data_IF_473987269615
#
_entry.id   IF_473987269615
#
_cell.length_a   1.000
_cell.length_b   1.000
_cell.length_c   1.000
_cell.angle_alpha   90.00
_cell.angle_beta   90.00
_cell.angle_gamma   90.00
#
_symmetry.space_group_name_H-M   'P 1'
#
loop_
_entity.id
_entity.type
_entity.pdbx_description
1 polymer ?
#
# COMPACT_ATOMS: atom_id res chain seq x y z
N UNK A 1 10.13 23.83 -5.82
CA UNK A 1 9.78 22.29 -6.45
C UNK A 1 10.24 21.37 -5.33
N UNK A 2 8.97 20.84 -4.50
CA UNK A 2 9.22 20.17 -3.33
C UNK A 2 9.19 18.42 -3.76
N UNK A 3 10.39 18.06 -4.59
CA UNK A 3 10.27 16.53 -5.60
C UNK A 3 10.17 15.46 -4.37
N UNK A 4 9.00 15.11 -4.36
CA UNK A 4 8.90 13.71 -3.96
C UNK A 4 10.24 12.78 -4.00
N UNK A 5 10.50 12.29 -3.27
CA UNK A 5 11.16 10.85 -3.53
C UNK A 5 11.29 9.84 -4.30
N UNK A 6 11.76 9.69 -5.54
CA UNK A 6 11.29 8.86 -6.79
C UNK A 6 12.29 7.21 -5.64
N UNK A 7 11.53 6.31 -6.64
CA UNK A 7 11.44 4.26 -5.56
C UNK A 7 12.43 3.86 -6.47
N UNK A 8 13.54 3.36 -6.61
CA UNK A 8 13.89 2.62 -7.40
C UNK A 8 13.58 1.27 -7.55
N UNK A 9 12.66 0.69 -6.61
CA UNK A 9 12.04 -0.34 -7.26
C UNK A 9 10.78 -0.62 -8.31
N UNK A 10 10.28 0.57 -8.27
CA UNK A 10 8.87 0.88 -8.75
C UNK A 10 9.12 1.74 -10.02
N UNK A 11 9.79 2.92 -9.66
CA UNK A 11 10.57 3.93 -10.67
C UNK A 11 9.20 4.66 -10.72
N UNK A 12 8.91 5.17 -9.23
CA UNK A 12 7.04 6.12 -9.13
C UNK A 12 7.82 6.91 -7.72
N UNK A 13 7.30 8.22 -7.62
CA UNK A 13 6.97 8.73 -6.54
C UNK A 13 6.96 7.83 -5.30
N UNK A 14 7.50 7.94 -4.37
CA UNK A 14 7.43 6.97 -3.09
C UNK A 14 6.17 6.96 -2.43
N UNK A 15 5.33 6.60 -1.78
CA UNK A 15 4.50 6.11 -1.32
C UNK A 15 4.57 5.81 0.15
N UNK A 16 4.61 6.26 1.09
CA UNK A 16 4.76 6.53 2.45
C UNK A 16 6.45 6.00 2.34
N UNK A 17 7.44 7.19 2.12
CA UNK A 17 8.55 6.69 1.88
C UNK A 17 9.06 5.92 3.13
N UNK A 18 10.36 4.95 3.18
CA UNK A 18 10.81 4.46 4.40
C UNK A 18 12.08 4.76 4.21
N UNK A 19 13.10 5.86 5.44
CA UNK A 19 14.52 5.33 5.20
C UNK A 19 15.32 4.25 5.82
N UNK A 20 15.82 3.27 4.91
CA UNK A 20 16.35 1.87 5.45
C UNK A 20 17.70 2.46 6.38
N UNK A 21 18.07 1.53 7.23
CA UNK A 21 19.35 2.21 7.89
C UNK A 21 20.76 2.24 6.94
N UNK A 22 20.86 1.74 6.11
CA UNK A 22 21.35 2.33 4.59
C UNK A 22 21.33 3.88 4.72
N UNK A 23 20.30 4.73 4.86
CA UNK A 23 19.95 5.66 4.16
C UNK A 23 19.41 5.77 3.17
N UNK A 24 18.97 4.28 1.95
CA UNK A 24 18.32 4.52 1.00
C UNK A 24 16.81 4.40 1.16
N UNK A 25 16.28 5.00 0.22
CA UNK A 25 14.59 5.39 0.18
C UNK A 25 14.09 4.62 -0.56
N UNK A 26 12.52 4.20 -0.01
CA UNK A 26 11.49 3.33 -0.78
C UNK A 26 10.08 3.62 -0.55
N UNK A 27 9.69 3.19 -1.13
CA UNK A 27 7.88 2.99 -0.95
C UNK A 27 8.09 2.05 0.26
N UNK A 28 7.16 2.27 1.05
CA UNK A 28 6.61 1.12 2.59
C UNK A 28 6.69 -0.54 2.02
N UNK A 29 5.85 -0.58 1.47
CA UNK A 29 5.13 -1.52 0.76
C UNK A 29 6.23 -2.29 -0.62
N UNK A 30 7.18 -1.52 -0.73
CA UNK A 30 8.65 -2.09 -1.73
C UNK A 30 9.77 -2.52 -0.52
N UNK A 31 10.21 -1.35 0.27
CA UNK A 31 10.80 -1.83 1.55
C UNK A 31 10.24 -3.10 1.94
N UNK A 32 8.75 -3.30 2.67
CA UNK A 32 8.36 -4.36 2.82
C UNK A 32 8.86 -5.32 2.28
N UNK A 33 8.98 -5.52 0.86
CA UNK A 33 8.84 -6.58 -0.38
C UNK A 33 10.14 -7.10 -0.02
N UNK A 34 11.29 -6.18 -0.18
CA UNK A 34 12.81 -6.46 0.27
C UNK A 34 13.00 -7.24 1.30
N UNK A 35 12.68 -6.99 2.62
CA UNK A 35 12.56 -7.52 3.59
C UNK A 35 12.13 -8.73 4.09
N UNK A 36 11.62 -9.23 3.17
CA UNK A 36 10.03 -10.01 3.63
C UNK A 36 10.51 -11.59 2.09
N UNK A 37 11.60 -10.63 1.17
CA UNK A 37 12.15 -11.49 0.10
C UNK A 37 13.77 -11.83 0.63
N UNK A 38 14.34 -11.33 0.16
CA UNK A 38 16.14 -10.83 -0.32
C UNK A 38 16.61 -9.86 1.62
N UNK A 39 16.06 -9.82 2.06
CA UNK A 39 16.43 -9.25 3.14
C UNK A 39 17.35 -8.48 3.21
N UNK A 40 18.01 -7.68 2.34
CA UNK A 40 18.93 -6.71 1.62
C UNK A 40 18.41 -5.55 1.08
N UNK A 41 19.01 -4.85 0.81
CA UNK A 41 18.42 -3.41 0.23
C UNK A 41 18.79 -3.47 -1.27
N UNK A 42 18.22 -2.70 -2.12
CA UNK A 42 18.01 -3.41 -3.07
C UNK A 42 19.26 -2.66 -4.37
N UNK A 43 19.65 -1.11 -3.74
CA UNK A 43 20.64 -0.41 -4.18
C UNK A 43 22.28 -0.31 -3.38
N UNK A 44 21.94 -0.80 -2.28
CA UNK A 44 23.61 -1.18 -1.71
C UNK A 44 23.95 -2.50 -1.08
N UNK A 45 22.78 -3.54 -0.73
CA UNK A 45 23.28 -4.81 -0.76
C UNK A 45 23.03 -5.16 0.69
N UNK A 46 23.13 -4.22 1.37
CA UNK A 46 23.24 -4.54 3.10
C UNK A 46 22.08 -4.50 3.70
N UNK A 47 22.03 -5.50 4.31
CA UNK A 47 21.04 -6.76 5.24
C UNK A 47 19.94 -5.18 5.90
N UNK A 48 19.08 -5.62 6.00
CA UNK A 48 18.02 -4.91 6.74
C UNK A 48 17.68 -5.87 8.00
N UNK A 49 17.83 -5.42 9.06
CA UNK A 49 17.12 -5.82 9.62
C UNK A 49 15.99 -6.37 10.35
N UNK A 50 16.20 -7.67 10.84
CA UNK A 50 14.73 -8.25 10.95
C UNK A 50 14.16 -7.65 11.96
N UNK A 51 12.35 -7.75 11.67
CA UNK A 51 11.22 -6.62 11.67
C UNK A 51 11.49 -5.39 12.01
N UNK A 52 12.32 -4.89 11.28
CA UNK A 52 12.41 -3.08 10.60
C UNK A 52 11.72 -2.73 10.59
N UNK A 53 10.26 -3.60 9.53
CA UNK A 53 9.43 -3.12 8.78
C UNK A 53 8.34 -3.20 10.11
N UNK A 54 8.17 -3.70 11.04
CA UNK A 54 6.93 -3.03 12.08
C UNK A 54 7.33 -1.51 12.89
N UNK A 55 8.00 -1.26 12.67
CA UNK A 55 8.24 -0.15 13.28
C UNK A 55 9.52 0.66 12.10
N UNK A 56 9.21 1.00 10.69
CA UNK A 56 10.22 1.83 9.86
C UNK A 56 10.47 3.47 10.36
N UNK A 57 11.79 3.93 9.80
CA UNK A 57 11.99 5.30 10.09
C UNK A 57 11.23 5.61 8.75
N UNK A 58 10.03 6.44 9.19
CA UNK A 58 9.08 6.74 7.63
C UNK A 58 9.49 8.17 7.95
N UNK A 59 9.98 8.69 5.98
CA UNK A 59 10.40 10.36 6.45
C UNK A 59 8.84 11.04 5.79
N UNK A 60 8.75 12.22 6.66
CA UNK A 60 7.57 12.88 6.82
C UNK A 60 7.43 13.87 5.28
N UNK A 61 7.13 13.23 4.54
CA UNK A 61 6.29 13.97 3.45
C UNK A 61 5.23 14.99 3.37
N UNK A 62 5.46 15.80 4.50
CA UNK A 62 4.28 16.31 4.58
C UNK A 62 4.18 17.62 2.98
N UNK A 63 3.72 17.07 1.78
CA UNK A 63 2.81 17.38 1.27
C UNK A 63 1.43 17.36 1.83
N UNK A 64 0.74 18.77 2.55
CA UNK A 64 -0.33 18.66 2.33
C UNK A 64 -0.78 17.83 1.69
N UNK A 65 -1.79 16.99 2.36
CA UNK A 65 -3.40 17.00 1.70
C UNK A 65 -3.35 18.09 0.74
N UNK A 66 -3.86 18.19 -0.43
CA UNK A 66 -4.31 19.04 -1.08
C UNK A 66 -5.27 19.71 -0.51
N UNK A 67 -5.27 20.61 -0.15
CA UNK A 67 -6.40 21.79 0.77
C UNK A 67 -7.57 21.36 -0.17
N UNK A 68 -8.84 21.52 0.36
CA UNK A 68 -10.15 20.68 -0.05
C UNK A 68 -11.09 21.59 -1.11
N UNK A 69 -9.92 21.90 -2.49
CA UNK A 69 -11.10 22.69 -3.18
C UNK A 69 -12.23 21.36 -3.26
N UNK A 70 -13.04 22.19 -2.56
CA UNK A 70 -14.77 21.45 -2.59
C UNK A 70 -15.27 21.11 -3.69
N UNK A 71 -14.79 20.57 -4.58
CA UNK A 71 -15.52 19.75 -5.69
C UNK A 71 -15.56 18.58 -6.52
N UNK A 72 -14.24 17.85 -5.79
CA UNK A 72 -14.56 16.18 -5.78
C UNK A 72 -13.60 15.86 -4.77
N UNK A 73 -14.32 15.91 -3.88
CA UNK A 73 -13.91 14.56 -2.87
C UNK A 73 -14.24 13.06 -3.63
N UNK A 74 -13.52 12.57 -3.61
CA UNK A 74 -13.85 10.83 -3.37
C UNK A 74 -13.59 9.94 -2.25
N UNK A 75 -14.21 10.88 -1.40
CA UNK A 75 -14.34 10.69 0.12
C UNK A 75 -14.25 9.12 0.12
N UNK A 76 -14.55 7.92 -0.90
CA UNK A 76 -14.18 6.37 -1.05
C UNK A 76 -13.08 5.94 -1.45
N UNK A 77 -12.93 5.17 -0.19
CA UNK A 77 -11.12 4.61 -0.43
C UNK A 77 -11.60 2.92 -0.08
N UNK A 78 -11.13 2.35 -0.88
CA UNK A 78 -10.83 0.57 -0.49
C UNK A 78 -9.97 0.36 0.73
N UNK A 79 -10.67 -0.50 1.42
CA UNK A 79 -9.79 -1.29 3.06
C UNK A 79 -10.02 -2.85 2.57
N UNK A 80 -9.23 -3.40 3.25
CA UNK A 80 -8.72 -5.10 3.32
C UNK A 80 -8.58 -5.34 5.24
N UNK A 81 -9.89 -6.27 5.20
CA UNK A 81 -10.03 -7.52 6.84
C UNK A 81 -8.84 -7.27 7.62
N UNK A 82 -8.09 -6.72 8.77
CA UNK A 82 -7.48 -6.69 9.36
C UNK A 82 -7.80 -7.78 10.73
N UNK A 83 -7.27 -8.29 11.28
CA UNK A 83 -7.71 -8.39 13.12
C UNK A 83 -8.20 -7.16 13.90
N UNK A 84 -9.36 -7.43 13.95
CA UNK A 84 -10.25 -6.09 14.72
C UNK A 84 -10.59 -4.96 14.40
N UNK A 85 -10.40 -5.19 12.70
CA UNK A 85 -10.63 -3.91 12.16
C UNK A 85 -10.49 -3.92 10.70
N UNK A 86 -10.27 -2.35 10.05
CA UNK A 86 -9.58 -2.56 8.49
C UNK A 86 -8.28 -1.61 8.12
N UNK A 87 -7.76 -1.95 7.24
CA UNK A 87 -6.41 -1.17 6.54
C UNK A 87 -7.40 -0.96 5.59
N UNK A 88 -6.45 0.76 5.72
CA UNK A 88 -6.55 0.95 4.05
C UNK A 88 -5.92 0.19 3.19
N UNK A 89 -5.88 0.26 1.75
CA UNK A 89 -5.05 0.00 0.68
C UNK A 89 -4.34 1.15 0.63
N UNK A 90 -2.85 1.15 0.08
CA UNK A 90 -1.51 2.40 -0.38
C UNK A 90 -2.68 2.84 -1.41
N UNK A 91 -2.49 4.50 -1.63
CA UNK A 91 -2.90 5.26 -2.34
C UNK A 91 -3.27 4.82 -3.67
N UNK A 92 -2.01 4.23 -4.20
CA UNK A 92 -1.98 3.80 -6.03
C UNK A 92 -2.30 2.66 -5.73
N UNK A 93 -2.80 1.33 -4.83
CA UNK A 93 -3.12 -0.06 -4.88
C UNK A 93 -4.87 0.30 -4.87
N UNK A 94 -5.22 1.19 -4.35
CA UNK A 94 -6.29 2.12 -4.00
C UNK A 94 -7.11 2.24 -5.46
N UNK A 95 -6.38 3.36 -6.32
CA UNK A 95 -6.65 3.61 -7.48
C UNK A 95 -6.86 2.69 -8.73
N UNK A 96 -6.02 1.72 -8.63
CA UNK A 96 -5.77 0.52 -9.13
C UNK A 96 -7.42 -0.16 -9.37
N UNK A 97 -7.63 -0.62 -8.04
CA UNK A 97 -9.08 -1.50 -7.45
C UNK A 97 -10.24 -0.44 -7.91
N UNK A 98 -9.85 0.76 -7.74
CA UNK A 98 -10.94 1.90 -7.98
C UNK A 98 -11.40 2.14 -9.48
N UNK A 99 -10.40 2.28 -10.24
CA UNK A 99 -10.27 1.78 -11.70
C UNK A 99 -11.11 0.64 -12.47
N UNK A 100 -10.65 -0.54 -11.88
CA UNK A 100 -11.58 -1.55 -12.31
C UNK A 100 -12.58 -1.82 -11.78
N UNK A 101 -12.92 -1.14 -10.55
CA UNK A 101 -14.20 -1.54 -10.07
C UNK A 101 -14.84 -0.67 -11.00
N UNK A 102 -14.90 0.94 -11.07
CA UNK A 102 -15.63 1.76 -12.16
C UNK A 102 -15.64 1.55 -13.35
N UNK A 103 -14.59 0.17 -14.01
CA UNK A 103 -14.88 -0.28 -15.98
C UNK A 103 -15.82 -1.36 -15.33
N UNK A 104 -16.75 -1.78 -14.54
CA UNK A 104 -17.35 -2.86 -14.34
C UNK A 104 -16.42 -4.11 -14.65
N UNK A 105 -15.44 -4.52 -14.13
CA UNK A 105 -14.37 -5.39 -14.42
C UNK A 105 -15.28 -6.17 -12.65
N UNK A 106 -14.76 -7.73 -13.59
CA UNK A 106 -15.39 -8.87 -12.10
C UNK A 106 -14.01 -9.11 -11.33
N UNK A 107 -13.16 -8.84 -11.32
CA UNK A 107 -11.66 -8.95 -10.59
C UNK A 107 -10.42 -8.15 -11.39
N UNK A 108 -9.57 -7.88 -10.27
CA UNK A 108 -8.15 -6.83 -10.62
C UNK A 108 -7.19 -7.92 -9.98
N UNK A 109 -5.67 -7.66 -10.86
CA UNK A 109 -4.56 -8.41 -10.40
C UNK A 109 -3.86 -7.29 -9.58
N UNK A 110 -3.34 -6.91 -8.29
CA UNK A 110 -2.95 -5.80 -7.77
C UNK A 110 -1.08 -6.60 -6.92
N UNK A 111 -0.41 -5.67 -7.18
CA UNK A 111 1.02 -6.01 -6.63
C UNK A 111 1.26 -5.56 -5.25
N UNK A 112 1.25 -6.61 -3.95
CA UNK A 112 1.95 -5.46 -2.54
C UNK A 112 2.17 -6.22 -2.06
N UNK A 113 3.57 -5.68 -1.69
CA UNK A 113 5.10 -5.95 -1.05
C UNK A 113 5.36 -7.01 -1.68
N UNK A 114 5.57 -7.01 -2.87
CA UNK A 114 6.03 -8.20 -4.16
C UNK A 114 5.42 -9.46 -4.67
N UNK A 115 4.35 -9.54 -4.13
CA UNK A 115 3.16 -10.49 -4.43
C UNK A 115 2.02 -10.02 -4.82
N UNK A 116 1.39 -10.81 -5.71
CA UNK A 116 0.41 -10.63 -6.76
C UNK A 116 -0.84 -11.14 -6.31
N UNK A 117 -1.83 -10.07 -5.92
CA UNK A 117 -3.43 -11.05 -5.33
C UNK A 117 -4.23 -10.46 -6.40
N UNK A 118 -5.02 -11.23 -5.86
CA UNK A 118 -6.58 -10.91 -7.18
C UNK A 118 -7.68 -10.26 -5.97
N UNK A 119 -7.72 -9.16 -6.06
CA UNK A 119 -9.22 -8.83 -5.95
C UNK A 119 -10.36 -9.06 -6.48
N UNK A 120 -11.22 -9.70 -6.08
CA UNK A 120 -12.51 -10.06 -6.57
C UNK A 120 -13.80 -9.33 -6.11
N UNK A 121 -14.18 -8.93 -6.64
CA UNK A 121 -15.49 -7.74 -6.40
C UNK A 121 -16.95 -8.20 -6.53
N UNK A 122 -16.80 -10.28 -7.10
CA UNK A 122 -18.06 -10.58 -7.05
C UNK A 122 -17.93 -11.05 -4.97
N UNK A 123 -16.96 -11.61 -5.08
CA UNK A 123 -16.74 -12.12 -3.49
C UNK A 123 -16.70 -11.40 -2.57
N UNK A 124 -16.10 -10.09 -3.40
CA UNK A 124 -15.42 -9.21 -2.27
C UNK A 124 -14.67 -9.28 -1.27
N UNK A 125 -13.71 -10.37 -1.82
CA UNK A 125 -12.26 -10.52 -1.35
C UNK A 125 -10.87 -10.53 -1.78
N UNK A 126 -10.00 -10.21 -1.22
CA UNK A 126 -8.65 -10.37 -2.03
C UNK A 126 -7.96 -11.76 -1.58
N UNK A 127 -7.11 -12.28 -2.06
CA UNK A 127 -6.74 -13.60 -1.85
C UNK A 127 -5.09 -13.40 -2.94
N UNK A 128 -4.50 -14.26 -2.72
CA UNK A 128 -2.63 -14.28 -3.28
C UNK A 128 -3.11 -15.07 -4.54
N UNK A 129 -3.04 -15.10 -5.32
CA UNK A 129 -2.88 -15.49 -6.47
C UNK A 129 -2.26 -17.30 -6.34
N UNK A 130 -1.55 -17.34 -6.10
CA UNK A 130 -0.89 -18.19 -5.78
C UNK A 130 -1.13 -19.29 -4.41
N UNK A 131 -1.94 -18.80 -3.44
CA UNK A 131 -2.63 -18.95 -2.15
C UNK A 131 -4.05 -18.77 -1.90
N UNK A 132 -4.69 -19.23 -2.64
CA UNK A 132 -6.05 -18.56 -2.24
C UNK A 132 -6.95 -19.05 -1.11
N UNK A 133 -6.47 -19.77 0.11
CA UNK A 133 -6.97 -20.41 0.93
C UNK A 133 -6.24 -18.98 2.27
N UNK A 134 -5.77 -18.14 1.56
CA UNK A 134 -5.70 -17.14 2.64
C UNK A 134 -5.89 -15.90 1.97
N UNK A 135 -7.47 -15.66 1.90
CA UNK A 135 -8.50 -14.43 1.58
C UNK A 135 -8.76 -13.57 2.83
N UNK A 136 -8.83 -12.17 2.42
CA UNK A 136 -9.57 -11.33 3.46
C UNK A 136 -10.64 -10.37 3.21
N UNK A 137 -11.72 -10.15 3.37
CA UNK A 137 -12.71 -9.16 3.06
C UNK A 137 -12.16 -8.03 2.77
N UNK A 138 -12.95 -7.57 1.12
CA UNK A 138 -12.56 -6.19 0.85
C UNK A 138 -13.70 -5.28 1.23
N UNK A 139 -13.52 -4.15 1.10
CA UNK A 139 -14.84 -2.81 0.86
C UNK A 139 -14.26 -1.92 0.45
N UNK A 140 -15.49 -1.21 -0.46
CA UNK A 140 -15.17 0.27 -0.50
C UNK A 140 -16.13 1.22 0.65
N UNK A 141 -15.17 2.54 1.07
CA UNK A 141 -15.89 2.94 2.13
C UNK A 141 -15.59 4.48 2.12
N UNK A 142 -15.98 4.77 3.64
CA UNK A 142 -15.91 6.70 3.28
C UNK A 142 -14.28 6.18 4.27
N UNK A 143 -13.09 7.36 4.04
CA UNK A 143 -12.23 7.50 4.24
C UNK A 143 -12.24 7.34 5.83
N UNK A 144 -13.10 8.39 6.80
CA UNK A 144 -12.90 8.18 8.11
C UNK A 144 -13.52 7.21 9.03
N UNK A 145 -13.83 5.82 8.37
CA UNK A 145 -14.11 5.13 9.18
C UNK A 145 -13.80 5.07 10.48
N UNK A 146 -14.64 4.33 11.44
CA UNK A 146 -14.05 4.74 13.15
C UNK A 146 -13.50 3.35 13.36
N UNK A 147 -13.26 1.92 12.56
CA UNK A 147 -12.37 0.85 12.87
C UNK A 147 -11.42 0.87 11.70
N UNK A 148 -10.73 2.01 11.02
CA UNK A 148 -9.57 1.99 10.57
C UNK A 148 -8.35 2.03 11.29
N UNK A 149 -7.29 0.93 11.26
CA UNK A 149 -6.48 0.67 11.71
C UNK A 149 -5.12 1.31 11.24
N UNK A 150 -5.27 2.12 9.48
CA UNK A 150 -3.68 2.65 9.53
C UNK A 150 -4.41 2.34 8.08
N UNK A 151 -2.67 2.19 7.50
CA UNK A 151 -2.89 2.52 6.05
C UNK A 151 -1.52 1.74 5.62
N UNK A 152 -1.67 0.32 4.65
CA UNK A 152 -0.67 -0.34 4.25
C UNK A 152 -0.33 -1.20 5.31
N UNK A 153 -0.63 -1.52 6.28
CA UNK A 153 -0.01 -1.95 7.63
C UNK A 153 0.47 -1.03 8.53
N UNK A 154 1.06 0.24 7.86
CA UNK A 154 1.44 1.44 9.09
C UNK A 154 -0.09 1.89 9.79
#
# INVERSE_FOLDING_TARGET
MIEGHECPICLQTCVQPVLLPCNHIFCYLCAKGLASHSKKCAMCRKVIPDNYMVRPKLLDDSAPMPAIDGLTINLYQWFYRGTNGWWQYDPRVSNEIELAFNNGEVSVKIMISGFLYIVDFKSMMQYRENIPSRSRCIKRDLINIPDKKGVAGL
#
